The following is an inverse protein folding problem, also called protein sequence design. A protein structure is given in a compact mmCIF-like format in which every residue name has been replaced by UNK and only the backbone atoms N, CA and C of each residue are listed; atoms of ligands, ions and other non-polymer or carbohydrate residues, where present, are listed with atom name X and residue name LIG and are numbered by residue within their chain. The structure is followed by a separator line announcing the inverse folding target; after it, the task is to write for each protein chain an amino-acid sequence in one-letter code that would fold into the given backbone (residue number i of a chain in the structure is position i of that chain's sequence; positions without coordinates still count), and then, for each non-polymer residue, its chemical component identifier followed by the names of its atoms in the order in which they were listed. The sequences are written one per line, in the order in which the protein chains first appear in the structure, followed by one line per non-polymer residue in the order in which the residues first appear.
data_IF_431330422432
#
_entry.id   IF_431330422432
#
_cell.length_a   1.000
_cell.length_b   1.000
_cell.length_c   1.000
_cell.angle_alpha   90.00
_cell.angle_beta   90.00
_cell.angle_gamma   90.00
#
_symmetry.space_group_name_H-M   'P 1'
#
loop_
_entity.id
_entity.type
_entity.pdbx_description
1 polymer ?
#
# COMPACT_ATOMS: atom_id res chain seq x y z
N UNK A 1 -42.07 -2.56 -20.75
CA UNK A 1 -41.18 -2.06 -20.15
C UNK A 1 -40.28 -2.18 -20.99
N UNK A 2 -39.61 -2.34 -22.29
CA UNK A 2 -38.48 -3.07 -23.14
C UNK A 2 -37.25 -2.02 -22.26
N UNK A 3 -36.48 -3.07 -21.74
CA UNK A 3 -34.97 -3.13 -21.92
C UNK A 3 -34.10 -2.63 -22.64
N UNK A 4 -33.68 -0.92 -21.92
CA UNK A 4 -32.50 -0.23 -22.47
C UNK A 4 -31.67 -0.82 -23.70
N UNK A 5 -31.28 -2.42 -23.28
CA UNK A 5 -30.56 -3.14 -23.64
C UNK A 5 -30.51 -3.89 -25.52
N UNK A 6 -31.79 -3.79 -25.52
CA UNK A 6 -31.89 -4.28 -26.38
C UNK A 6 -32.11 -3.82 -28.06
N UNK A 7 -31.85 -2.50 -27.97
CA UNK A 7 -31.87 -1.35 -28.32
C UNK A 7 -30.19 -1.26 -29.17
N UNK A 8 -29.81 -1.52 -28.77
CA UNK A 8 -27.98 -2.01 -28.83
C UNK A 8 -27.31 -2.92 -29.60
N UNK A 9 -28.14 -3.29 -30.85
CA UNK A 9 -27.70 -4.58 -31.76
C UNK A 9 -26.61 -3.48 -32.82
N UNK A 10 -25.57 -3.44 -32.88
CA UNK A 10 -24.48 -3.08 -33.49
C UNK A 10 -24.02 -3.94 -34.60
N UNK A 11 -24.28 -3.93 -35.52
CA UNK A 11 -23.65 -4.75 -36.50
C UNK A 11 -21.97 -5.01 -36.61
N UNK A 12 -21.28 -5.46 -35.41
CA UNK A 12 -19.98 -5.31 -35.67
C UNK A 12 -19.62 -5.94 -36.60
N UNK A 13 -18.76 -4.90 -37.04
CA UNK A 13 -17.34 -6.06 -37.86
C UNK A 13 -16.16 -6.76 -37.06
N UNK A 14 -15.24 -7.34 -37.83
CA UNK A 14 -14.82 -8.61 -37.27
C UNK A 14 -14.04 -7.71 -35.86
N UNK A 15 -14.61 -7.57 -34.76
CA UNK A 15 -14.24 -7.32 -33.07
C UNK A 15 -13.56 -8.64 -32.37
N UNK A 16 -13.87 -9.52 -33.16
CA UNK A 16 -12.72 -11.04 -32.45
C UNK A 16 -11.77 -10.59 -32.56
N UNK A 17 -10.70 -9.86 -33.21
CA UNK A 17 -9.17 -9.57 -33.18
C UNK A 17 -8.82 -8.34 -31.99
N UNK A 18 -9.89 -7.31 -31.21
CA UNK A 18 -9.50 -6.59 -30.53
C UNK A 18 -9.89 -7.25 -29.51
N UNK A 19 -11.29 -7.90 -28.83
CA UNK A 19 -11.05 -8.67 -27.77
C UNK A 19 -10.16 -9.71 -27.46
N UNK A 20 -9.48 -10.58 -28.50
CA UNK A 20 -8.22 -11.38 -28.24
C UNK A 20 -7.24 -11.04 -27.90
N UNK A 21 -6.86 -9.61 -28.59
CA UNK A 21 -5.70 -8.90 -28.31
C UNK A 21 -5.64 -8.42 -27.25
N UNK A 22 -6.79 -7.80 -26.72
CA UNK A 22 -6.42 -7.13 -25.17
C UNK A 22 -6.64 -8.78 -24.14
N UNK A 23 -7.56 -9.82 -24.10
CA UNK A 23 -7.36 -10.94 -23.31
C UNK A 23 -5.86 -11.60 -23.83
N UNK A 24 -4.89 -11.25 -24.44
CA UNK A 24 -3.53 -11.88 -23.98
C UNK A 24 -2.88 -11.10 -23.46
N UNK A 25 -3.05 -10.10 -23.87
CA UNK A 25 -2.30 -8.73 -23.44
C UNK A 25 -2.65 -8.82 -21.59
N UNK A 26 -4.06 -9.04 -21.14
CA UNK A 26 -4.03 -8.96 -19.62
C UNK A 26 -3.54 -10.77 -19.38
N UNK A 27 -3.27 -11.73 -20.12
CA UNK A 27 -3.17 -13.19 -19.63
C UNK A 27 -1.28 -12.46 -19.43
N UNK A 28 -0.76 -11.81 -20.25
CA UNK A 28 0.77 -11.91 -20.14
C UNK A 28 0.74 -10.93 -18.77
N UNK A 29 0.70 -9.86 -18.54
CA UNK A 29 0.21 -8.79 -17.60
C UNK A 29 0.23 -9.75 -16.20
N UNK A 30 -0.55 -10.56 -16.05
CA UNK A 30 -1.31 -11.37 -14.82
C UNK A 30 0.08 -12.67 -14.54
N UNK A 31 0.36 -13.01 -16.05
CA UNK A 31 1.66 -14.33 -15.82
C UNK A 31 3.04 -13.50 -15.00
N UNK A 32 3.33 -12.25 -15.17
CA UNK A 32 3.93 -11.14 -14.96
C UNK A 32 3.72 -11.17 -13.03
N UNK A 33 2.80 -10.92 -12.90
CA UNK A 33 2.46 -10.66 -11.53
C UNK A 33 2.45 -12.15 -10.81
N UNK A 34 1.87 -13.09 -11.15
CA UNK A 34 1.83 -14.38 -10.85
C UNK A 34 3.18 -15.08 -10.25
N UNK A 35 4.24 -14.75 -11.33
CA UNK A 35 5.75 -14.91 -11.08
C UNK A 35 6.24 -14.19 -10.20
N UNK A 36 6.02 -13.16 -9.67
CA UNK A 36 6.31 -12.38 -8.79
C UNK A 36 6.21 -12.71 -6.80
N UNK A 37 7.22 -12.59 -6.41
CA UNK A 37 7.05 -12.91 -5.16
C UNK A 37 5.84 -12.09 -4.43
N UNK A 38 4.97 -12.88 -3.23
CA UNK A 38 3.68 -12.37 -2.80
C UNK A 38 4.43 -10.47 -1.58
N UNK A 39 3.69 -9.62 -2.24
CA UNK A 39 3.76 -8.36 -1.39
C UNK A 39 3.49 -8.65 0.01
N UNK A 40 4.33 -8.17 0.73
CA UNK A 40 3.80 -7.91 2.47
C UNK A 40 4.19 -8.51 3.57
N UNK A 41 4.63 -10.24 3.07
CA UNK A 41 5.72 -11.18 3.35
C UNK A 41 5.38 -10.85 5.41
N UNK A 42 6.05 -9.40 5.27
CA UNK A 42 6.12 -8.91 6.62
C UNK A 42 5.36 -8.48 7.67
N UNK A 43 3.95 -8.48 6.63
CA UNK A 43 2.81 -7.65 7.14
C UNK A 43 2.22 -8.65 8.08
N UNK A 44 1.84 -8.72 9.18
CA UNK A 44 0.94 -9.70 10.19
C UNK A 44 -0.34 -9.75 10.08
N UNK A 45 -1.22 -10.90 9.52
CA UNK A 45 -2.62 -10.50 8.89
C UNK A 45 -3.60 -10.33 10.06
N UNK A 46 -3.32 -9.18 10.85
CA UNK A 46 -3.95 -8.49 11.57
C UNK A 46 -4.85 -7.67 11.09
N UNK A 47 -6.06 -7.21 11.72
CA UNK A 47 -7.20 -6.10 11.67
C UNK A 47 -6.34 -4.68 11.46
N UNK A 48 -5.93 -4.48 12.02
CA UNK A 48 -5.41 -3.04 12.83
C UNK A 48 -3.99 -2.87 12.06
N UNK A 49 -3.07 -4.18 11.54
CA UNK A 49 -1.51 -3.97 10.61
C UNK A 49 -2.20 -3.65 9.31
N UNK A 50 -3.53 -4.40 8.94
CA UNK A 50 -4.05 -4.30 7.53
C UNK A 50 -4.64 -2.91 7.05
N UNK A 51 -5.34 -2.59 7.87
CA UNK A 51 -6.13 -1.52 8.02
C UNK A 51 -5.13 -0.29 8.08
N UNK A 52 -4.25 -0.22 8.79
CA UNK A 52 -3.00 0.79 9.00
C UNK A 52 -2.47 0.62 7.39
N UNK A 53 -2.01 -0.43 6.67
CA UNK A 53 -1.62 -0.44 5.81
C UNK A 53 -2.16 -0.01 4.69
N UNK A 54 -3.61 -0.36 4.00
CA UNK A 54 -4.42 0.26 3.98
C UNK A 54 -4.68 1.77 3.65
N UNK A 55 -4.62 2.21 4.82
CA UNK A 55 -4.68 3.89 4.93
C UNK A 55 -3.37 4.66 4.99
N UNK A 56 -2.38 3.65 4.84
CA UNK A 56 -0.76 4.74 3.99
C UNK A 56 -0.62 4.71 2.48
N UNK A 57 -1.67 3.26 2.18
CA UNK A 57 -1.72 3.28 0.72
C UNK A 57 -2.44 4.39 -0.14
N UNK A 58 -3.34 4.35 0.35
CA UNK A 58 -4.85 5.43 0.05
C UNK A 58 -4.24 6.48 0.22
N UNK A 59 -3.53 7.51 1.14
CA UNK A 59 -2.58 8.05 1.35
C UNK A 59 -2.15 9.00 -0.10
N UNK A 60 -1.07 7.59 -0.60
CA UNK A 60 -0.24 7.77 -1.37
C UNK A 60 -0.67 7.99 -2.47
N UNK A 61 -1.54 6.98 -3.18
CA UNK A 61 -2.60 7.43 -4.01
C UNK A 61 -3.57 8.38 -4.49
N UNK A 62 -4.01 8.97 -2.99
CA UNK A 62 -4.76 10.23 -3.03
C UNK A 62 -3.57 11.32 -3.91
N UNK A 63 -2.40 11.88 -2.60
CA UNK A 63 -1.78 12.37 -3.12
C UNK A 63 -1.43 12.56 -4.65
N UNK A 64 -1.22 11.42 -5.38
CA UNK A 64 -0.92 11.40 -6.53
C UNK A 64 -1.79 11.96 -7.70
N UNK A 65 -3.30 11.79 -7.46
CA UNK A 65 -4.52 11.81 -8.07
C UNK A 65 -4.88 13.56 -8.17
N UNK A 66 -4.38 14.16 -7.05
CA UNK A 66 -4.35 15.29 -7.16
C UNK A 66 -3.43 16.31 -8.08
N UNK A 67 -2.01 15.57 -8.31
CA UNK A 67 -1.39 16.39 -9.05
C UNK A 67 -1.53 15.63 -10.61
N UNK A 68 -2.62 14.76 -11.04
CA UNK A 68 -2.94 14.26 -12.28
C UNK A 68 -3.87 14.63 -12.58
N UNK A 69 -5.13 15.22 -12.03
CA UNK A 69 -6.16 15.75 -12.43
C UNK A 69 -6.23 16.89 -13.09
N UNK A 70 -4.80 18.10 -13.06
CA UNK A 70 -4.46 19.09 -13.75
C UNK A 70 -3.07 19.21 -14.84
N UNK A 71 -3.17 17.87 -15.61
CA UNK A 71 -2.51 18.12 -16.62
C UNK A 71 -2.57 17.00 -17.13
N UNK A 72 -2.95 15.95 -17.43
CA UNK A 72 -3.61 14.53 -18.61
C UNK A 72 -4.48 13.60 -18.42
N UNK A 73 -5.17 13.93 -19.37
CA UNK A 73 -6.37 12.81 -19.59
C UNK A 73 -5.92 11.58 -20.18
N UNK A 74 -4.84 11.09 -19.87
CA UNK A 74 -4.06 10.39 -20.26
C UNK A 74 -4.17 9.07 -19.49
N UNK A 75 -5.40 8.05 -19.43
CA UNK A 75 -6.12 6.47 -19.43
C UNK A 75 -5.28 5.44 -18.30
N UNK A 76 -4.65 6.50 -17.20
CA UNK A 76 -4.73 5.43 -15.99
C UNK A 76 -5.39 5.39 -15.28
N UNK A 77 -5.67 3.97 -14.79
CA UNK A 77 -6.62 3.65 -14.09
C UNK A 77 -6.06 4.59 -12.63
N UNK A 78 -7.30 5.24 -12.12
CA UNK A 78 -7.00 5.73 -10.65
C UNK A 78 -6.87 4.39 -9.78
N UNK A 79 -5.77 4.97 -9.08
CA UNK A 79 -5.55 3.40 -7.79
C UNK A 79 -6.25 2.95 -7.24
N UNK A 80 -6.37 1.81 -6.94
CA UNK A 80 -7.51 1.02 -6.00
C UNK A 80 -8.19 1.12 -4.74
N UNK A 81 -7.32 1.90 -4.14
CA UNK A 81 -7.83 2.26 -2.89
C UNK A 81 -8.90 3.30 -3.54
N UNK A 82 -8.83 4.64 -4.42
CA UNK A 82 -9.41 5.44 -4.69
C UNK A 82 -10.59 5.20 -5.01
N UNK A 83 -11.54 4.21 -6.01
CA UNK A 83 -13.05 3.50 -6.24
C UNK A 83 -12.94 2.60 -5.07
N UNK A 84 -12.48 1.73 -4.83
CA UNK A 84 -12.65 0.54 -4.23
C UNK A 84 -12.84 0.34 -2.13
N UNK A 85 -13.77 0.26 -1.34
CA UNK A 85 -13.63 0.41 0.04
C UNK A 85 -14.16 -0.80 0.24
N UNK A 86 -13.29 -1.62 0.87
CA UNK A 86 -13.25 -3.53 1.28
C UNK A 86 -13.79 -2.92 2.41
N UNK A 87 -14.95 -3.78 2.67
CA UNK A 87 -16.18 -3.98 4.15
C UNK A 87 -15.51 -4.37 5.02
N UNK A 88 -15.10 -5.69 4.85
CA UNK A 88 -14.41 -6.86 5.44
C UNK A 88 -13.08 -6.51 5.79
N UNK A 89 -12.41 -7.44 6.81
CA UNK A 89 -10.31 -7.88 7.31
C UNK A 89 -10.29 -8.38 5.84
N UNK A 90 -10.60 -9.46 5.89
CA UNK A 90 -10.32 -10.59 4.55
C UNK A 90 -10.14 -9.67 3.44
N UNK A 91 -11.77 -8.78 3.00
CA UNK A 91 -11.39 -8.41 1.55
C UNK A 91 -10.51 -7.57 1.55
N UNK A 92 -9.80 -6.42 3.04
CA UNK A 92 -8.86 -5.52 2.78
C UNK A 92 -7.77 -6.04 2.36
N UNK A 93 -7.27 -7.15 3.17
CA UNK A 93 -5.94 -8.01 3.02
C UNK A 93 -5.86 -8.40 1.30
N UNK A 94 -6.87 -9.07 0.64
CA UNK A 94 -6.79 -9.31 -0.69
C UNK A 94 -7.21 -7.88 -1.65
N UNK A 95 -7.66 -6.83 -0.73
CA UNK A 95 -7.71 -5.72 -2.02
C UNK A 95 -6.01 -5.40 -1.79
N UNK A 96 -5.36 -5.01 -0.50
CA UNK A 96 -4.13 -4.28 -0.27
C UNK A 96 -3.23 -5.50 -1.17
N UNK A 97 -3.23 -6.47 -1.74
CA UNK A 97 -2.65 -7.51 -2.65
C UNK A 97 -2.48 -7.01 -3.78
N UNK A 98 -4.00 -6.91 -4.06
CA UNK A 98 -4.71 -6.55 -5.13
C UNK A 98 -3.85 -5.22 -5.74
N UNK A 99 -4.29 -4.13 -4.93
CA UNK A 99 -3.88 -2.88 -5.28
C UNK A 99 -2.32 -2.40 -5.27
N UNK A 100 -1.47 -3.25 -4.67
CA UNK A 100 0.08 -3.44 -4.80
C UNK A 100 0.60 -3.67 -6.43
N UNK A 101 -0.28 -5.16 -6.73
CA UNK A 101 -0.55 -5.78 -8.23
C UNK A 101 -0.63 -4.79 -9.33
N UNK A 102 -1.64 -4.15 -8.87
CA UNK A 102 -2.03 -3.07 -9.93
C UNK A 102 -0.97 -2.26 -10.06
N UNK A 103 -0.33 -1.89 -9.27
CA UNK A 103 0.48 -0.54 -9.17
C UNK A 103 1.47 0.01 -10.60
N UNK A 104 0.85 1.04 -11.27
CA UNK A 104 1.03 1.13 -12.83
C UNK A 104 2.41 2.23 -12.20
N UNK A 105 3.43 2.42 -11.64
CA UNK A 105 4.21 3.77 -11.79
C UNK A 105 5.27 2.73 -11.78
N UNK A 106 6.54 3.51 -12.37
CA UNK A 106 7.56 3.03 -12.18
C UNK A 106 7.82 2.41 -10.91
N UNK A 107 8.90 0.83 -11.02
CA UNK A 107 9.38 0.32 -10.52
C UNK A 107 9.82 0.38 -9.19
N UNK A 108 10.67 1.55 -9.48
CA UNK A 108 11.45 1.90 -8.26
C UNK A 108 10.16 2.65 -7.51
N UNK A 109 9.42 3.56 -7.88
CA UNK A 109 8.59 4.23 -7.23
C UNK A 109 8.22 3.03 -6.05
N UNK A 110 7.53 1.76 -6.73
CA UNK A 110 6.67 0.79 -5.82
C UNK A 110 7.75 0.19 -4.97
N UNK A 111 9.34 -0.01 -5.40
CA UNK A 111 9.94 -0.44 -4.49
C UNK A 111 10.11 0.31 -2.93
N UNK A 112 10.30 2.21 -3.21
CA UNK A 112 10.64 3.07 -1.85
C UNK A 112 9.12 2.79 -1.08
N UNK A 113 8.07 3.20 -2.01
CA UNK A 113 7.06 2.77 -0.97
C UNK A 113 7.16 1.42 -0.29
N UNK A 114 6.80 0.23 -0.34
CA UNK A 114 7.39 -0.87 0.19
C UNK A 114 8.37 -0.90 1.51
N UNK A 115 9.21 -0.60 1.10
CA UNK A 115 10.52 -0.57 1.91
C UNK A 115 10.46 0.53 3.17
N UNK A 116 9.73 2.18 2.85
CA UNK A 116 9.73 2.63 3.70
C UNK A 116 8.07 2.58 4.48
N UNK A 117 7.22 1.71 4.21
CA UNK A 117 5.96 0.97 4.91
C UNK A 117 6.34 -0.03 5.87
N UNK A 118 7.74 -0.46 5.60
CA UNK A 118 8.01 -2.24 6.36
C UNK A 118 8.86 -0.97 7.19
N UNK A 119 9.50 0.28 6.97
CA UNK A 119 10.49 1.20 8.23
C UNK A 119 9.15 1.34 9.25
N UNK A 120 8.05 2.07 8.81
CA UNK A 120 7.02 3.01 9.69
C UNK A 120 6.49 1.83 10.54
N UNK A 121 6.16 0.02 9.77
CA UNK A 121 5.34 -0.53 10.35
C UNK A 121 6.60 -1.05 11.49
N UNK A 122 7.63 -1.52 11.54
CA UNK A 122 8.54 -1.60 12.47
C UNK A 122 8.73 -0.48 13.08
N UNK A 123 9.06 0.73 12.91
CA UNK A 123 9.01 1.79 14.29
C UNK A 123 7.87 1.78 14.77
N UNK A 124 6.12 1.54 14.45
CA UNK A 124 5.03 1.53 15.29
C UNK A 124 4.73 0.77 16.00
N UNK A 125 5.60 -1.18 15.64
CA UNK A 125 5.53 -2.25 16.85
C UNK A 125 6.36 -1.94 17.62
N UNK A 126 7.79 -0.77 17.54
CA UNK A 126 8.89 -1.00 18.45
C UNK A 126 8.27 0.18 19.75
N UNK A 127 7.18 1.50 18.92
CA UNK A 127 6.10 2.29 20.03
C UNK A 127 5.10 1.35 20.54
N UNK A 128 4.71 0.81 19.87
CA UNK A 128 3.43 -0.30 20.91
C UNK A 128 4.78 -1.32 21.94
N UNK A 129 5.51 -1.61 21.75
CA UNK A 129 6.03 -2.19 22.59
C UNK A 129 6.89 -1.68 23.72
N UNK A 130 6.58 -0.39 23.46
CA UNK A 130 7.57 0.74 24.68
C UNK A 130 6.35 1.31 25.63
N UNK A 131 5.29 0.93 25.59
CA UNK A 131 4.29 1.55 26.67
C UNK A 131 4.87 2.07 27.89
N UNK A 132 5.33 1.66 28.45
CA UNK A 132 6.37 2.47 29.76
C UNK A 132 7.74 3.13 30.09
N UNK A 133 7.82 3.23 28.34
CA UNK A 133 9.21 4.17 27.68
C UNK A 133 8.99 5.20 26.96
N UNK A 134 9.01 6.79 28.06
CA UNK A 134 8.93 7.51 27.19
C UNK A 134 10.52 8.06 26.73
N UNK A 135 10.41 8.42 25.57
CA UNK A 135 11.54 8.96 24.95
C UNK A 135 11.62 10.85 25.07
N UNK A 136 12.39 11.14 25.98
CA UNK A 136 12.91 12.28 26.18
C UNK A 136 13.74 12.80 25.33
N UNK A 137 13.04 13.71 24.54
CA UNK A 137 14.17 14.10 23.05
C UNK A 137 14.68 15.56 23.64
N UNK A 138 15.67 15.65 24.34
CA UNK A 138 16.58 16.84 25.22
C UNK A 138 17.71 16.40 24.69
N UNK A 139 18.78 17.64 24.68
CA UNK A 139 20.11 17.67 25.06
C UNK A 139 20.94 17.77 25.98
N UNK A 140 21.54 16.51 26.47
CA UNK A 140 22.31 16.65 27.59
C UNK A 140 23.84 16.40 26.81
N UNK A 141 24.38 16.65 28.47
CA UNK A 141 25.53 17.03 27.79
C UNK A 141 26.31 15.48 28.59
N UNK A 142 27.48 15.15 27.34
CA UNK A 142 27.70 13.56 27.36
C UNK A 142 27.86 13.42 28.80
N UNK A 143 28.90 14.34 29.87
CA UNK A 143 29.14 13.89 31.22
C UNK A 143 27.86 13.26 32.13
N UNK A 144 26.71 14.55 31.91
CA UNK A 144 25.64 14.55 32.50
C UNK A 144 24.89 13.31 32.14
N UNK A 145 24.78 12.37 30.94
CA UNK A 145 24.42 11.20 30.31
C UNK A 145 25.51 9.94 31.10
N UNK A 146 26.74 9.91 31.23
CA UNK A 146 27.25 8.81 32.10
C UNK A 146 27.47 8.77 33.21
N UNK A 147 27.01 10.01 33.96
CA UNK A 147 26.73 10.02 35.30
C UNK A 147 25.45 9.20 35.85
N UNK A 148 24.12 9.95 35.13
CA UNK A 148 23.10 8.71 34.76
C UNK A 148 22.92 7.68 34.53
N UNK A 149 24.10 7.33 33.81
CA UNK A 149 24.25 5.50 33.18
C UNK A 149 24.98 4.73 34.53
N UNK A 150 25.82 5.72 35.16
CA UNK A 150 26.75 5.17 36.18
C UNK A 150 25.88 5.29 37.47
N UNK A 151 25.07 5.68 37.64
CA UNK A 151 23.69 5.81 38.61
C UNK A 151 22.49 4.75 38.29
N UNK A 152 22.46 4.75 37.05
CA UNK A 152 21.21 3.11 36.95
C UNK A 152 22.09 2.44 36.92
N UNK A 153 23.51 1.90 36.82
CA UNK A 153 23.83 0.40 37.18
C UNK A 153 24.22 0.44 38.48
N UNK A 154 24.73 1.23 39.08
CA UNK A 154 24.25 0.77 40.73
C UNK A 154 23.28 0.69 41.54
N UNK A 155 22.55 1.05 40.96
CA UNK A 155 21.01 0.73 41.69
C UNK A 155 20.11 -0.61 41.18
N UNK A 156 20.79 -0.62 40.04
CA UNK A 156 19.99 -2.35 39.49
C UNK A 156 19.08 -1.90 38.90
N UNK A 157 18.75 -0.41 38.45
CA UNK A 157 17.27 -0.19 37.42
C UNK A 157 18.23 -0.15 35.94
N UNK A 158 18.20 -1.22 35.20
CA UNK A 158 18.15 -1.50 33.78
C UNK A 158 16.92 -2.20 33.28
#
# INVERSE_FOLDING_TARGET
IATLFDSIIIPTPPVMHLKKQVMEKLKDQWKIIYNKPQPLKWLPDEEDAVLWAWNNLQKVQKDKTSYISNLYMGLKAPGLTTWFTPLNHAERNLALRAALDLWDDAPDTKRLFLLNLNKAWNQQKLRQSRTDKKALNTYLKNETKMRLDFMAERSGVR
#
